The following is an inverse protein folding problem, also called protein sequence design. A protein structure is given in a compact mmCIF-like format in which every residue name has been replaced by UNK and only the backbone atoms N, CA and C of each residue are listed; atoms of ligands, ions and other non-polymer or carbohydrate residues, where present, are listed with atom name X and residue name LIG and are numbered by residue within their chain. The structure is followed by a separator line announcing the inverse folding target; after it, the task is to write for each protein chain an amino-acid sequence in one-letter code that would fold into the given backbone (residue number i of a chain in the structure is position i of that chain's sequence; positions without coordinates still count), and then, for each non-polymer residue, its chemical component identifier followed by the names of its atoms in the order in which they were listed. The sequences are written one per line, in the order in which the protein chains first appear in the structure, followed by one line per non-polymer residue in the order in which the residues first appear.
data_IF_511572769801
#
_entry.id   IF_511572769801
#
_cell.length_a   1.000
_cell.length_b   1.000
_cell.length_c   1.000
_cell.angle_alpha   90.00
_cell.angle_beta   90.00
_cell.angle_gamma   90.00
#
_symmetry.space_group_name_H-M   'P 1'
#
loop_
_entity.id
_entity.type
_entity.pdbx_description
1 polymer ?
#
# COMPACT_ATOMS: atom_id res chain seq x y z
N UNK A 1 -21.36 8.89 -3.82
CA UNK A 1 -21.45 9.42 -2.29
C UNK A 1 -20.44 10.00 -1.41
N UNK A 2 -18.61 9.16 -1.32
CA UNK A 2 -17.50 10.15 -1.06
C UNK A 2 -16.97 11.45 -1.56
N UNK A 3 -17.38 11.94 -3.00
CA UNK A 3 -16.97 12.62 -3.43
C UNK A 3 -18.11 13.91 -3.10
N UNK A 4 -19.01 13.69 -2.98
CA UNK A 4 -20.13 14.55 -2.73
C UNK A 4 -19.78 15.21 -0.88
N UNK A 5 -19.47 14.16 0.23
CA UNK A 5 -19.04 14.57 1.42
C UNK A 5 -17.78 15.70 1.25
N UNK A 6 -16.69 14.81 0.49
CA UNK A 6 -15.70 15.73 0.18
C UNK A 6 -15.94 17.53 -0.10
N UNK A 7 -16.65 17.52 -1.40
CA UNK A 7 -17.10 18.81 -1.78
C UNK A 7 -18.11 19.55 -0.74
N UNK A 8 -18.46 18.52 -0.10
CA UNK A 8 -19.27 19.99 1.15
C UNK A 8 -18.74 19.96 2.65
N UNK A 9 -17.53 19.51 2.65
CA UNK A 9 -16.34 19.71 3.43
C UNK A 9 -15.17 21.49 2.98
N UNK A 10 -14.87 20.55 1.53
CA UNK A 10 -13.74 22.01 1.03
C UNK A 10 -14.93 23.04 0.45
N UNK A 11 -16.26 23.16 0.68
CA UNK A 11 -16.96 23.95 0.15
C UNK A 11 -17.08 25.08 1.77
N UNK A 12 -17.26 24.13 2.98
CA UNK A 12 -17.05 25.04 4.46
C UNK A 12 -15.82 25.62 4.64
N UNK A 13 -14.85 25.25 3.70
CA UNK A 13 -13.57 24.88 4.19
C UNK A 13 -12.54 25.37 3.05
N UNK A 14 -12.54 26.77 2.09
CA UNK A 14 -11.49 26.17 1.12
C UNK A 14 -10.30 26.30 1.49
N UNK A 15 -9.34 25.43 0.90
CA UNK A 15 -8.14 25.37 1.01
C UNK A 15 -7.40 24.70 2.30
N UNK A 16 -8.64 23.81 2.94
CA UNK A 16 -7.96 22.58 3.97
C UNK A 16 -6.55 21.50 3.17
N UNK A 17 -6.28 21.60 4.26
CA UNK A 17 -4.59 20.62 4.09
C UNK A 17 -3.99 21.11 2.36
N UNK A 18 -3.75 22.43 1.98
CA UNK A 18 -3.56 22.62 0.67
C UNK A 18 -3.98 21.78 -0.05
N UNK A 19 -4.57 21.27 -0.35
CA UNK A 19 -5.52 20.90 -1.59
C UNK A 19 -6.99 21.70 -2.34
N UNK A 20 -7.27 21.91 -3.25
CA UNK A 20 -8.60 22.51 -4.33
C UNK A 20 -9.20 21.37 -3.91
N UNK A 21 -10.73 21.64 -4.38
CA UNK A 21 -11.67 20.86 -4.55
C UNK A 21 -11.67 19.84 -5.82
N UNK A 22 -10.76 20.43 -6.49
CA UNK A 22 -10.50 19.47 -7.57
C UNK A 22 -9.29 18.28 -7.34
N UNK A 23 -8.59 18.66 -6.66
CA UNK A 23 -7.32 18.14 -5.97
C UNK A 23 -8.07 16.57 -4.69
N UNK A 24 -8.80 17.48 -4.07
CA UNK A 24 -9.59 16.96 -3.36
C UNK A 24 -10.21 15.76 -4.30
N UNK A 25 -11.17 15.80 -4.86
CA UNK A 25 -12.20 14.94 -5.98
C UNK A 25 -10.87 13.91 -6.19
N UNK A 26 -9.89 14.35 -7.15
CA UNK A 26 -9.06 13.62 -7.54
C UNK A 26 -8.43 12.34 -6.58
N UNK A 27 -7.34 13.41 -5.62
CA UNK A 27 -7.38 12.33 -4.23
C UNK A 27 -8.16 11.13 -3.94
N UNK A 28 -9.59 11.43 -4.23
CA UNK A 28 -10.10 10.48 -3.44
C UNK A 28 -10.70 9.24 -4.82
N UNK A 29 -10.48 9.51 -6.27
CA UNK A 29 -10.80 8.59 -7.15
C UNK A 29 -9.44 7.76 -6.85
N UNK A 30 -8.03 8.77 -6.50
CA UNK A 30 -7.41 7.74 -6.80
C UNK A 30 -6.85 6.65 -5.52
N UNK A 31 -7.21 7.04 -4.23
CA UNK A 31 -7.29 6.50 -2.90
C UNK A 31 -8.16 5.31 -3.42
N UNK A 32 -9.72 5.61 -4.35
CA UNK A 32 -10.20 4.25 -4.68
C UNK A 32 -9.44 3.24 -5.70
N UNK A 33 -8.45 3.80 -6.79
CA UNK A 33 -8.16 2.98 -7.53
C UNK A 33 -7.20 1.91 -6.77
N UNK A 34 -6.04 2.79 -5.92
CA UNK A 34 -5.17 1.88 -5.14
C UNK A 34 -5.50 1.27 -4.34
N UNK A 35 -6.93 0.34 -4.09
CA UNK A 35 -7.44 -0.88 -3.09
C UNK A 35 -6.61 -2.31 -3.61
N UNK A 36 -7.27 -1.78 -4.51
CA UNK A 36 -6.73 -3.08 -5.63
C UNK A 36 -5.17 -3.79 -5.65
N UNK A 37 -4.42 -2.86 -6.67
CA UNK A 37 -3.17 -3.43 -6.42
C UNK A 37 -2.89 -3.39 -5.64
N UNK A 38 -2.86 -2.53 -4.56
CA UNK A 38 -2.10 -2.66 -3.03
C UNK A 38 -3.06 -3.24 -1.80
N UNK A 39 -3.98 -4.06 -2.24
CA UNK A 39 -4.71 -4.85 -1.55
C UNK A 39 -4.90 -3.93 -0.16
N UNK A 40 -5.10 -2.95 -0.06
CA UNK A 40 -5.45 -1.91 0.78
C UNK A 40 -6.50 -2.75 2.46
N UNK A 41 -7.03 -3.72 2.10
CA UNK A 41 -8.17 -4.31 3.37
C UNK A 41 -6.90 -5.50 4.31
N UNK A 42 -5.67 -5.61 2.94
CA UNK A 42 -5.37 -6.68 3.85
C UNK A 42 -5.25 -8.07 2.74
N UNK A 43 -4.41 -9.00 3.36
CA UNK A 43 -4.62 -10.56 1.77
C UNK A 43 -4.12 -10.73 0.24
N UNK A 44 -4.34 -11.09 0.40
CA UNK A 44 -3.36 -11.35 -1.28
C UNK A 44 -2.31 -12.11 -1.59
N UNK A 45 -2.04 -12.82 -0.18
CA UNK A 45 -0.63 -13.28 -0.05
C UNK A 45 -1.21 -14.98 0.76
N UNK A 46 -0.98 -16.09 0.07
CA UNK A 46 -0.81 -17.32 0.30
C UNK A 46 -0.56 -17.80 1.67
N UNK A 47 0.75 -16.81 1.73
CA UNK A 47 1.61 -17.61 2.99
C UNK A 47 1.13 -18.03 4.65
N UNK A 48 0.34 -17.43 4.83
CA UNK A 48 -0.31 -17.20 6.31
C UNK A 48 -1.00 -18.81 6.19
N UNK A 49 -1.73 -19.26 4.98
CA UNK A 49 -2.37 -20.27 5.06
C UNK A 49 -1.47 -21.43 4.96
N UNK A 50 -0.66 -21.47 3.63
CA UNK A 50 0.54 -21.67 3.60
C UNK A 50 1.49 -22.60 5.05
N UNK A 51 1.38 -21.85 5.80
CA UNK A 51 2.20 -21.98 7.37
C UNK A 51 1.25 -22.94 7.79
N UNK A 52 -0.14 -22.36 7.78
CA UNK A 52 -1.34 -23.31 9.04
C UNK A 52 -0.98 -24.56 8.22
N UNK A 53 -1.31 -25.03 7.18
CA UNK A 53 -1.53 -26.47 6.67
C UNK A 53 0.01 -26.77 6.63
N UNK A 54 0.63 -26.48 6.76
CA UNK A 54 2.16 -26.92 6.67
C UNK A 54 2.93 -26.94 5.30
N UNK A 55 2.39 -26.89 4.30
CA UNK A 55 3.28 -26.69 3.01
C UNK A 55 3.64 -25.56 2.51
N UNK A 56 4.04 -24.35 3.71
CA UNK A 56 5.36 -23.46 3.95
C UNK A 56 6.84 -24.06 3.60
N UNK A 57 6.68 -25.88 4.04
CA UNK A 57 8.12 -26.43 4.22
C UNK A 57 8.40 -26.54 2.57
N UNK A 58 7.47 -26.94 1.80
CA UNK A 58 7.84 -27.52 0.13
C UNK A 58 8.53 -26.19 -0.32
N UNK A 59 7.79 -24.71 0.02
CA UNK A 59 8.04 -23.67 -0.44
C UNK A 59 9.64 -23.02 0.35
N UNK A 60 10.15 -23.33 1.25
CA UNK A 60 10.77 -23.27 1.66
C UNK A 60 12.03 -24.09 1.38
N UNK A 61 11.86 -25.68 1.45
CA UNK A 61 13.20 -25.88 0.41
C UNK A 61 13.55 -25.35 -1.04
N UNK A 62 12.74 -25.22 -2.05
CA UNK A 62 12.85 -24.69 -3.50
C UNK A 62 14.19 -24.30 -3.18
N UNK A 63 14.67 -24.06 -4.16
CA UNK A 63 15.89 -22.85 -4.29
C UNK A 63 15.95 -21.53 -4.86
N UNK A 64 14.59 -20.98 -4.95
CA UNK A 64 14.02 -19.72 -5.26
C UNK A 64 13.36 -19.34 -3.94
N UNK A 65 13.94 -17.94 -4.17
CA UNK A 65 13.53 -17.24 -3.04
C UNK A 65 12.11 -17.01 -2.49
N UNK A 66 11.59 -17.36 -1.51
CA UNK A 66 10.23 -17.13 -1.36
C UNK A 66 9.44 -15.82 -1.68
N UNK A 67 10.81 -15.17 -0.82
CA UNK A 67 10.08 -13.58 -1.29
C UNK A 67 10.01 -13.13 -2.58
N UNK A 68 11.07 -13.50 -3.27
CA UNK A 68 10.99 -12.52 -4.92
C UNK A 68 10.14 -13.51 -5.34
N UNK A 69 9.77 -14.96 -5.22
CA UNK A 69 8.46 -15.80 -5.77
C UNK A 69 7.26 -14.98 -5.77
N UNK A 70 7.28 -14.92 -4.32
CA UNK A 70 6.05 -14.64 -4.06
C UNK A 70 5.35 -12.59 -4.46
N UNK A 71 7.05 -11.81 -4.63
CA UNK A 71 6.63 -10.42 -4.88
C UNK A 71 6.35 -10.55 -6.59
N UNK A 72 6.72 -11.64 -7.20
CA UNK A 72 6.90 -11.42 -8.81
C UNK A 72 5.31 -11.89 -8.86
N UNK A 73 4.64 -12.99 -8.36
CA UNK A 73 3.04 -13.01 -8.45
C UNK A 73 2.16 -11.76 -8.14
N UNK A 74 2.30 -10.86 -6.76
CA UNK A 74 1.79 -10.20 -6.33
C UNK A 74 1.67 -8.98 -7.25
N UNK A 75 2.87 -8.73 -7.86
CA UNK A 75 3.14 -7.82 -8.91
C UNK A 75 2.40 -7.99 -10.06
N UNK A 76 2.31 -9.33 -10.64
CA UNK A 76 1.38 -10.22 -11.67
C UNK A 76 -0.03 -9.55 -11.38
N UNK A 77 -0.73 -9.89 -10.21
CA UNK A 77 -1.62 -9.38 -9.39
C UNK A 77 -2.37 -8.24 -9.85
N UNK A 78 -1.00 -7.16 -9.31
CA UNK A 78 -0.83 -6.25 -8.73
C UNK A 78 -1.58 -4.67 -10.21
N UNK A 79 -0.55 -5.37 -11.34
CA UNK A 79 -0.63 -5.25 -12.69
C UNK A 79 -2.72 -5.18 -13.17
N UNK A 80 -2.52 -6.54 -13.27
CA UNK A 80 -3.78 -7.02 -13.59
C UNK A 80 -4.99 -6.35 -13.20
N UNK A 81 -4.70 -5.68 -11.73
CA UNK A 81 -5.97 -5.23 -10.87
C UNK A 81 -5.57 -3.71 -11.14
N UNK A 82 -4.45 -3.21 -11.76
CA UNK A 82 -4.55 -2.00 -12.03
C UNK A 82 -5.07 -1.89 -13.67
N UNK A 83 -4.89 -2.63 -14.51
CA UNK A 83 -5.59 -2.74 -15.74
C UNK A 83 -6.95 -2.38 -15.72
N UNK A 84 -7.52 -3.59 -15.07
CA UNK A 84 -8.65 -3.90 -15.32
C UNK A 84 -10.04 -3.00 -14.08
N UNK A 85 -9.29 -3.11 -12.74
CA UNK A 85 -10.09 -2.48 -11.77
C UNK A 85 -9.73 -0.90 -11.71
N UNK A 86 -8.35 -0.64 -11.53
CA UNK A 86 -8.66 0.77 -11.32
C UNK A 86 -8.53 1.60 -12.55
N UNK A 87 -7.74 1.64 -13.32
CA UNK A 87 -7.85 2.30 -14.71
C UNK A 87 -9.69 2.86 -15.26
N UNK A 88 -10.64 1.61 -15.24
CA UNK A 88 -11.28 2.27 -16.25
C UNK A 88 -12.73 3.22 -15.52
N UNK A 89 -12.68 2.79 -13.76
CA UNK A 89 -13.83 3.90 -13.15
C UNK A 89 -12.99 5.39 -13.07
N UNK A 90 -11.47 5.20 -13.02
CA UNK A 90 -10.77 6.43 -12.89
C UNK A 90 -10.87 7.34 -14.21
N UNK A 91 -10.93 6.49 -15.47
CA UNK A 91 -11.03 7.04 -16.44
C UNK A 91 -12.48 7.90 -16.67
N UNK A 92 -13.86 7.02 -16.14
CA UNK A 92 -14.56 7.62 -16.84
C UNK A 92 -14.83 8.66 -15.58
N UNK A 93 -14.46 8.68 -14.26
CA UNK A 93 -14.48 9.90 -12.91
C UNK A 93 -13.66 11.19 -14.13
N UNK A 94 -12.65 10.85 -14.34
CA UNK A 94 -11.89 12.41 -15.23
C UNK A 94 -12.51 12.59 -16.23
N UNK A 95 -13.57 11.99 -17.13
CA UNK A 95 -14.85 12.59 -18.06
C UNK A 95 -15.89 13.46 -17.07
N UNK A 96 -16.44 12.47 -16.29
CA UNK A 96 -17.35 13.24 -15.49
C UNK A 96 -17.07 14.10 -14.68
N UNK A 97 -15.34 14.29 -13.78
CA UNK A 97 -15.46 15.04 -13.13
C UNK A 97 -14.53 16.43 -13.04
N UNK A 98 -13.91 15.87 -14.20
CA UNK A 98 -12.64 16.75 -14.19
C UNK A 98 -11.65 16.51 -13.62
N UNK A 99 -11.12 15.28 -13.52
CA UNK A 99 -10.07 15.07 -12.71
C UNK A 99 -9.06 15.81 -13.19
N UNK A 100 -7.81 16.23 -12.25
CA UNK A 100 -6.56 16.94 -12.49
C UNK A 100 -5.85 15.76 -13.12
N UNK A 101 -5.23 16.19 -14.34
CA UNK A 101 -4.25 15.41 -14.79
C UNK A 101 -2.98 14.97 -14.15
N UNK A 102 -1.93 13.60 -14.01
CA UNK A 102 -0.96 13.47 -13.39
C UNK A 102 -0.05 14.81 -13.95
N UNK A 103 0.80 15.77 -12.98
CA UNK A 103 1.59 16.59 -13.31
C UNK A 103 2.85 15.99 -13.58
N UNK A 104 3.56 14.71 -13.44
CA UNK A 104 4.75 14.10 -14.07
C UNK A 104 3.70 12.64 -13.90
N UNK A 105 3.46 12.15 -15.02
CA UNK A 105 3.20 10.94 -15.16
C UNK A 105 4.19 9.93 -15.27
N UNK A 106 5.68 9.99 -15.34
CA UNK A 106 6.40 8.87 -15.53
C UNK A 106 6.77 9.12 -13.73
N UNK A 107 6.96 10.18 -13.01
CA UNK A 107 7.30 9.76 -11.52
C UNK A 107 6.15 9.38 -10.93
N UNK A 108 4.57 9.69 -11.29
CA UNK A 108 3.75 8.85 -10.52
C UNK A 108 3.58 7.52 -11.17
N UNK A 109 4.00 6.77 -11.99
CA UNK A 109 4.05 5.58 -12.45
C UNK A 109 4.95 4.55 -11.63
N UNK A 110 6.34 5.19 -11.49
CA UNK A 110 7.20 4.76 -10.62
C UNK A 110 6.93 5.23 -8.63
N UNK A 111 6.15 6.07 -8.41
CA UNK A 111 5.67 6.39 -7.46
C UNK A 111 4.77 5.17 -6.59
N UNK A 112 3.74 4.85 -8.05
CA UNK A 112 2.73 3.79 -7.94
C UNK A 112 3.46 2.88 -7.38
N UNK A 113 4.38 2.04 -8.56
CA UNK A 113 5.17 0.75 -8.13
C UNK A 113 5.98 0.57 -6.77
N UNK A 114 6.38 1.64 -6.56
CA UNK A 114 6.81 1.90 -4.98
C UNK A 114 5.92 1.22 -4.48
N UNK A 115 4.94 2.50 -4.16
CA UNK A 115 3.44 2.30 -3.14
C UNK A 115 2.95 0.82 -3.51
N UNK A 116 2.87 -0.26 -4.44
CA UNK A 116 2.32 -1.60 -4.39
C UNK A 116 3.09 -2.19 -3.81
N UNK A 117 4.94 -2.12 -4.37
CA UNK A 117 6.08 -2.50 -3.66
C UNK A 117 6.71 -2.49 -2.35
N UNK A 118 6.03 -1.40 -1.43
CA UNK A 118 5.68 -1.06 0.27
C UNK A 118 4.64 -1.56 0.64
N UNK A 119 3.34 -2.00 0.22
CA UNK A 119 2.35 -2.44 0.60
C UNK A 119 2.64 -4.34 0.53
N UNK A 120 2.98 -4.72 -0.60
CA UNK A 120 3.24 -5.86 -0.88
C UNK A 120 4.56 -6.34 0.95
N UNK A 121 5.87 -5.45 0.85
CA UNK A 121 6.82 -5.62 1.81
C UNK A 121 5.49 -5.79 3.45
N UNK A 122 5.20 -5.14 3.61
CA UNK A 122 4.38 -4.65 4.91
C UNK A 122 3.52 -6.09 4.69
N UNK A 123 2.42 -6.74 3.67
CA UNK A 123 1.69 -7.55 4.12
C UNK A 123 2.25 -8.76 3.84
N UNK A 124 3.57 -9.17 3.43
CA UNK A 124 4.60 -10.47 3.67
C UNK A 124 4.82 -10.57 4.66
N UNK A 125 5.20 -9.18 5.46
CA UNK A 125 5.68 -9.41 6.68
C UNK A 125 4.75 -10.02 8.20
N UNK A 126 3.51 -9.76 7.63
CA UNK A 126 2.27 -9.76 8.45
C UNK A 126 2.35 -11.39 8.29
N UNK A 127 1.77 -11.85 6.82
CA UNK A 127 1.78 -13.13 6.71
C UNK A 127 2.96 -14.00 7.44
N UNK A 128 4.21 -13.63 7.42
CA UNK A 128 4.90 -14.46 7.72
C UNK A 128 5.00 -14.34 9.55
N UNK A 129 4.20 -13.62 10.45
CA UNK A 129 4.07 -13.32 11.33
C UNK A 129 3.42 -14.51 12.08
N UNK A 130 2.84 -15.13 11.27
CA UNK A 130 1.73 -16.80 10.92
C UNK A 130 2.98 -17.66 11.55
N UNK A 131 4.15 -17.52 11.42
CA UNK A 131 5.15 -18.58 11.54
C UNK A 131 5.94 -18.90 13.27
N UNK A 132 5.12 -17.64 14.11
CA UNK A 132 5.11 -17.94 15.31
C UNK A 132 3.84 -17.42 16.26
N UNK A 133 3.04 -16.65 15.78
CA UNK A 133 1.76 -16.51 16.48
C UNK A 133 1.01 -17.42 15.86
N UNK A 134 -0.17 -17.61 16.90
CA UNK A 134 -0.65 -18.91 16.91
C UNK A 134 -2.10 -18.14 15.86
N UNK A 135 -2.89 -17.48 16.37
CA UNK A 135 -3.91 -16.28 15.89
C UNK A 135 -3.42 -15.30 14.64
N UNK A 136 -3.16 -15.46 13.27
CA UNK A 136 -2.94 -14.73 12.48
C UNK A 136 -4.22 -13.40 12.06
N UNK A 137 -4.96 -14.21 12.74
CA UNK A 137 -6.56 -13.14 12.36
C UNK A 137 -6.16 -12.18 12.93
N UNK A 138 -6.39 -11.60 14.02
CA UNK A 138 -5.59 -10.26 15.29
C UNK A 138 -4.83 -9.47 14.30
N UNK A 139 -3.93 -10.26 13.84
CA UNK A 139 -2.43 -9.52 13.23
C UNK A 139 -2.85 -9.25 11.98
N UNK A 140 -3.55 -9.63 11.05
CA UNK A 140 -4.00 -9.13 9.96
C UNK A 140 -5.33 -8.11 9.88
N UNK A 141 -5.80 -8.45 11.17
CA UNK A 141 -7.18 -7.37 11.28
C UNK A 141 -6.50 -6.31 11.37
N UNK A 142 -4.99 -5.84 12.57
CA UNK A 142 -4.34 -4.99 13.09
C UNK A 142 -3.84 -4.39 11.45
N UNK A 143 -3.56 -5.02 11.15
CA UNK A 143 -2.41 -4.49 9.99
C UNK A 143 -3.13 -3.66 8.79
N UNK A 144 -4.56 -4.32 8.47
CA UNK A 144 -5.90 -3.54 7.70
C UNK A 144 -5.81 -2.31 8.54
N UNK A 145 -6.06 -2.39 9.71
CA UNK A 145 -6.61 -0.63 10.00
C UNK A 145 -5.52 0.05 10.13
N UNK A 146 -4.41 -0.43 10.28
CA UNK A 146 -3.31 0.81 10.59
C UNK A 146 -2.80 1.47 9.06
N UNK A 147 -3.27 -0.07 8.07
CA UNK A 147 -2.95 0.50 6.50
C UNK A 147 -3.73 1.73 6.10
N UNK A 148 -5.08 1.32 6.41
CA UNK A 148 -6.39 2.12 6.15
C UNK A 148 -6.76 3.56 6.55
N UNK A 149 -5.92 3.59 7.76
CA UNK A 149 -5.78 4.55 8.11
C UNK A 149 -4.34 5.76 8.22
N UNK A 150 -3.23 4.80 8.26
CA UNK A 150 -2.23 5.75 8.08
C UNK A 150 -1.58 5.97 6.61
N UNK A 151 -2.19 5.40 5.46
CA UNK A 151 -1.95 5.57 4.26
C UNK A 151 -2.51 6.83 3.58
N UNK A 152 -3.75 7.53 4.27
CA UNK A 152 -4.30 8.52 3.57
C UNK A 152 -5.58 7.86 2.70
N UNK A 153 -5.34 6.64 2.63
CA UNK A 153 -6.76 6.18 2.29
C UNK A 153 -8.50 7.15 2.35
N UNK A 154 -8.76 7.24 3.66
CA UNK A 154 -9.96 7.69 4.08
C UNK A 154 -10.04 9.22 3.61
N UNK A 155 -9.21 9.62 4.41
CA UNK A 155 -8.75 10.79 4.42
C UNK A 155 -7.26 11.63 4.10
N UNK A 156 -6.78 13.15 3.52
CA UNK A 156 -5.54 12.96 3.49
C UNK A 156 -4.95 13.14 4.72
N UNK A 157 -3.38 12.86 4.51
CA UNK A 157 -2.63 12.40 5.75
C UNK A 157 -2.48 14.57 6.02
N UNK A 158 -2.67 14.93 5.14
CA UNK A 158 -2.22 17.11 5.79
C UNK A 158 -3.28 17.30 6.37
N UNK A 159 -4.33 16.90 6.80
CA UNK A 159 -5.54 16.97 7.85
C UNK A 159 -5.71 16.66 8.90
N UNK A 160 -4.72 15.37 9.30
CA UNK A 160 -3.85 14.62 10.16
C UNK A 160 -3.31 16.13 11.42
N UNK A 161 -3.70 16.15 13.00
CA UNK A 161 -3.28 17.43 13.58
C UNK A 161 -1.60 17.06 13.98
N UNK A 162 -0.97 17.86 13.97
CA UNK A 162 -0.10 17.91 15.16
C UNK A 162 0.71 16.55 14.90
N UNK A 163 1.20 15.94 16.23
CA UNK A 163 2.35 15.00 16.03
C UNK A 163 1.70 13.54 15.50
N UNK A 164 0.52 13.11 15.49
CA UNK A 164 -0.07 12.63 14.67
C UNK A 164 -0.14 12.56 13.31
N UNK A 165 -0.11 13.94 12.87
CA UNK A 165 0.21 14.08 11.14
C UNK A 165 1.60 13.59 10.89
N UNK A 166 2.27 14.42 11.72
CA UNK A 166 3.86 13.85 11.38
C UNK A 166 4.06 12.41 11.55
N UNK A 167 3.89 11.77 12.86
CA UNK A 167 4.14 10.38 12.84
C UNK A 167 3.66 9.45 11.35
N UNK A 168 2.20 10.13 11.20
CA UNK A 168 1.51 9.56 9.94
C UNK A 168 2.27 9.65 8.14
N UNK A 169 2.61 10.12 8.21
CA UNK A 169 3.67 10.84 7.25
C UNK A 169 5.19 10.39 7.17
N UNK A 170 5.17 10.14 8.47
CA UNK A 170 6.97 9.40 8.37
C UNK A 170 6.52 7.86 8.13
N UNK A 171 5.34 7.44 9.07
CA UNK A 171 4.95 5.92 8.45
C UNK A 171 5.55 5.29 6.97
N UNK A 172 5.49 4.09 6.98
CA UNK A 172 5.64 3.47 5.97
C UNK A 172 4.25 3.06 4.95
N UNK A 173 3.05 3.43 5.73
CA UNK A 173 1.46 4.02 5.07
C UNK A 173 1.68 4.31 4.17
N UNK A 174 1.86 6.22 4.71
CA UNK A 174 1.92 6.96 3.64
C UNK A 174 3.02 6.82 2.11
N UNK A 175 3.89 6.02 2.37
CA UNK A 175 4.43 5.62 1.11
C UNK A 175 3.37 4.89 0.18
N UNK A 176 2.14 4.41 0.55
CA UNK A 176 2.04 3.41 -0.01
C UNK A 176 0.05 4.54 -0.66
N UNK A 177 -0.25 5.16 0.04
CA UNK A 177 -1.30 6.11 -0.97
C UNK A 177 -1.10 7.43 -0.76
N UNK A 178 -1.00 7.79 0.29
CA UNK A 178 -0.58 9.61 0.13
C UNK A 178 0.31 10.22 -0.86
N UNK A 179 2.17 9.09 -0.51
CA UNK A 179 2.78 9.87 -1.40
C UNK A 179 3.04 10.11 -2.97
N UNK A 180 2.01 8.80 -3.65
CA UNK A 180 1.84 8.58 -4.91
C UNK A 180 0.75 9.44 -5.49
N UNK A 181 -0.20 10.10 -4.45
CA UNK A 181 -1.06 10.97 -5.23
C UNK A 181 -0.92 12.18 -4.47
N UNK A 182 0.02 12.90 -3.89
CA UNK A 182 0.66 13.79 -3.61
C UNK A 182 1.92 14.17 -4.94
N UNK A 183 2.37 13.14 -5.45
CA UNK A 183 3.41 13.09 -6.77
C UNK A 183 1.89 13.53 -8.04
N UNK A 184 1.48 12.83 -7.66
CA UNK A 184 0.18 13.01 -9.06
C UNK A 184 -0.05 14.09 -9.19
N UNK A 185 -1.02 14.71 -8.04
CA UNK A 185 -1.43 16.07 -7.61
C UNK A 185 -0.07 17.55 -7.81
N UNK A 186 0.98 17.18 -7.89
CA UNK A 186 2.56 17.82 -7.33
C UNK A 186 2.32 18.72 -6.17
N UNK A 187 2.06 18.18 -5.26
CA UNK A 187 2.26 18.69 -4.12
C UNK A 187 3.07 18.21 -2.73
N UNK A 188 4.24 17.35 -3.79
CA UNK A 188 5.31 17.15 -3.46
C UNK A 188 6.02 16.56 -4.32
N UNK A 189 7.64 17.35 -3.91
CA UNK A 189 8.75 17.04 -4.58
C UNK A 189 8.79 15.32 -5.34
N UNK A 190 8.36 15.10 -6.49
CA UNK A 190 8.79 14.28 -6.63
C UNK A 190 9.90 12.84 -5.90
N UNK A 191 11.29 13.68 -6.21
CA UNK A 191 12.73 13.16 -6.19
C UNK A 191 12.36 12.87 -4.61
N UNK A 192 11.73 13.65 -3.37
CA UNK A 192 12.05 13.34 -2.38
C UNK A 192 10.97 11.99 -1.61
N UNK A 193 9.66 11.79 -2.74
CA UNK A 193 8.41 11.11 -2.55
C UNK A 193 9.17 10.22 -2.97
N UNK A 194 9.72 9.49 -4.21
CA UNK A 194 10.61 8.39 -4.41
C UNK A 194 11.65 7.98 -3.17
N UNK A 195 12.47 9.03 -2.79
CA UNK A 195 13.72 8.64 -1.67
C UNK A 195 12.62 7.66 -0.42
N UNK A 196 11.83 8.72 -0.28
CA UNK A 196 11.17 7.54 1.16
C UNK A 196 10.35 6.70 1.00
N UNK A 197 9.93 6.68 -0.23
CA UNK A 197 9.21 5.41 -0.95
C UNK A 197 10.22 4.06 -0.88
N UNK A 198 11.46 4.18 -1.72
CA UNK A 198 12.22 3.64 -2.07
C UNK A 198 13.00 3.07 -0.18
N UNK A 199 13.54 4.13 0.65
CA UNK A 199 13.79 3.57 1.67
C UNK A 199 12.80 2.73 2.62
N UNK A 200 11.84 3.11 2.82
CA UNK A 200 10.75 2.33 2.83
C UNK A 200 10.73 0.74 2.47
N UNK A 201 10.60 0.70 1.28
CA UNK A 201 10.53 -0.46 0.14
C UNK A 201 11.41 -1.28 0.70
N UNK A 202 12.84 -0.82 0.82
CA UNK A 202 14.22 -1.58 1.50
C UNK A 202 14.06 -1.91 2.23
N UNK A 203 13.73 -1.26 3.81
CA UNK A 203 13.86 -1.75 4.64
C UNK A 203 12.61 -2.72 4.71
N UNK A 204 11.37 -2.92 4.44
CA UNK A 204 10.40 -3.69 4.74
C UNK A 204 10.84 -4.72 3.90
N UNK A 205 11.72 -4.94 3.15
CA UNK A 205 11.94 -6.33 2.07
C UNK A 205 13.31 -6.67 2.63
N UNK A 206 13.86 -6.06 3.11
CA UNK A 206 15.15 -6.50 3.56
C UNK A 206 14.92 -6.86 5.08
N UNK A 207 13.99 -6.52 6.00
CA UNK A 207 13.36 -7.39 7.24
C UNK A 207 12.43 -8.57 6.80
N UNK A 208 12.16 -8.52 5.97
CA UNK A 208 11.23 -9.49 4.79
C UNK A 208 11.89 -11.14 4.82
N UNK A 209 13.26 -10.41 4.11
CA UNK A 209 14.55 -11.44 3.46
C UNK A 209 14.86 -11.78 5.44
N UNK A 210 15.40 -11.36 6.23
CA UNK A 210 15.96 -11.42 7.24
C UNK A 210 14.66 -12.53 8.09
N UNK A 211 13.39 -12.11 7.99
CA UNK A 211 12.42 -13.16 8.58
C UNK A 211 12.22 -14.34 7.84
N UNK A 212 12.49 -14.29 6.57
CA UNK A 212 12.21 -15.24 5.84
C UNK A 212 13.20 -16.45 6.03
N UNK A 213 14.73 -16.08 6.43
CA UNK A 213 15.97 -16.89 6.58
C UNK A 213 15.84 -17.06 8.21
N UNK A 214 15.14 -16.36 9.21
CA UNK A 214 14.33 -16.98 10.64
C UNK A 214 13.68 -17.85 10.48
N UNK A 215 12.70 -17.86 9.78
CA UNK A 215 11.30 -18.62 9.50
C UNK A 215 11.83 -20.42 9.08
N UNK A 216 12.72 -20.27 7.71
CA UNK A 216 13.20 -21.38 7.46
C UNK A 216 13.93 -22.58 8.79
N UNK A 217 14.73 -21.68 9.65
CA UNK A 217 15.39 -22.33 10.85
C UNK A 217 14.37 -22.87 12.06
N UNK A 218 13.29 -22.58 11.96
CA UNK A 218 11.86 -22.70 13.12
C UNK A 218 11.41 -24.30 12.01
N UNK A 219 11.26 -23.89 11.11
CA UNK A 219 10.50 -24.57 10.10
C UNK A 219 11.32 -26.48 9.90
N UNK A 220 12.54 -26.49 10.03
CA UNK A 220 13.19 -27.45 9.79
C UNK A 220 12.93 -28.15 11.21
N UNK A 221 13.19 -27.50 12.09
CA UNK A 221 12.99 -27.94 13.64
C UNK A 221 11.77 -29.24 14.00
N UNK A 222 10.60 -28.35 12.87
CA UNK A 222 9.39 -29.16 13.12
C UNK A 222 9.29 -30.06 12.28
N UNK A 223 10.16 -30.39 11.14
CA UNK A 223 10.14 -30.89 10.52
C UNK A 223 11.00 -32.60 10.29
N UNK A 224 11.63 -32.55 11.53
CA UNK A 224 13.22 -33.04 11.27
C UNK A 224 14.13 -32.72 10.47
#
# INVERSE_FOLDING_TARGET
MRAYVLIALWDARPGLGGYTVADAITFCFLSQAFIGPMQMFGGGLAISERIRTGDIAFDLVRPASLLAWTMADDLGRAAYLTLLRSLPPTIIGAFLFGLVAPALPGFFALSFALGVSVSFAWRYLVALSACWIIDDKGTQTLSSVLTIFFSGMILPLTLFPGWLGTLANASPFAAMVQVPADIYLGARSPAGGLAFQAFWAAVLLGAGALLTRRARRKVVIQGG
#
